data_IF_158988238265
#
_entry.id   IF_158988238265
#
_cell.length_a   1.000
_cell.length_b   1.000
_cell.length_c   1.000
_cell.angle_alpha   90.00
_cell.angle_beta   90.00
_cell.angle_gamma   90.00
#
_symmetry.space_group_name_H-M   'P 1'
#
loop_
_entity.id
_entity.type
_entity.pdbx_description
1 polymer ?
#
# COMPACT_ATOMS: atom_id res chain seq x y z
N UNK A 1 -18.70 -10.34 22.46
CA UNK A 1 -19.72 -9.61 21.70
C UNK A 1 -18.53 -9.45 20.18
N UNK A 2 -17.15 -9.26 20.59
CA UNK A 2 -16.31 -8.82 19.36
C UNK A 2 -16.01 -10.09 18.53
N UNK A 3 -16.01 -11.07 19.11
CA UNK A 3 -16.12 -12.64 18.19
C UNK A 3 -16.88 -12.97 16.99
N UNK A 4 -17.99 -12.38 17.10
CA UNK A 4 -19.33 -12.55 16.10
C UNK A 4 -19.02 -11.86 15.01
N UNK A 5 -18.61 -10.57 15.28
CA UNK A 5 -18.31 -9.73 14.06
C UNK A 5 -17.10 -9.93 13.17
N UNK A 6 -16.47 -10.57 13.64
CA UNK A 6 -15.69 -10.98 12.98
C UNK A 6 -15.78 -12.26 12.32
N UNK A 7 -16.61 -12.93 12.18
CA UNK A 7 -16.81 -13.83 11.29
C UNK A 7 -17.85 -13.42 10.13
N UNK A 8 -18.51 -12.06 10.37
CA UNK A 8 -19.61 -11.98 9.25
C UNK A 8 -19.47 -11.77 8.05
N UNK A 9 -17.84 -11.02 8.30
CA UNK A 9 -17.00 -10.49 7.11
C UNK A 9 -16.03 -11.10 6.01
N UNK A 10 -15.85 -12.49 7.13
CA UNK A 10 -14.59 -12.76 6.81
C UNK A 10 -14.22 -13.63 5.87
N UNK A 11 -14.79 -13.78 4.61
CA UNK A 11 -15.03 -14.47 3.35
C UNK A 11 -15.92 -13.92 2.41
N UNK A 12 -15.91 -12.50 2.42
CA UNK A 12 -16.79 -11.32 1.24
C UNK A 12 -15.32 -11.37 0.27
N UNK A 13 -15.74 -11.69 -1.33
CA UNK A 13 -14.27 -11.34 -2.26
C UNK A 13 -15.12 -10.51 -2.65
N UNK A 14 -14.59 -8.89 -2.57
CA UNK A 14 -14.55 -7.73 -3.11
C UNK A 14 -13.86 -7.65 -4.11
N UNK A 15 -12.97 -7.63 -4.39
CA UNK A 15 -12.28 -7.77 -5.64
C UNK A 15 -11.47 -8.99 -6.24
N UNK A 16 -11.29 -9.41 -7.62
CA UNK A 16 -10.78 -10.65 -8.27
C UNK A 16 -10.06 -9.82 -9.89
N UNK A 17 -8.80 -10.48 -9.67
CA UNK A 17 -8.43 -10.51 -11.10
C UNK A 17 -7.18 -11.51 -11.21
N UNK A 18 -6.79 -11.94 -12.60
CA UNK A 18 -6.00 -12.68 -12.86
C UNK A 18 -4.93 -12.21 -14.31
N UNK A 19 -3.93 -12.37 -14.07
CA UNK A 19 -2.85 -11.92 -14.94
C UNK A 19 -2.02 -12.81 -15.51
N UNK A 20 -1.74 -13.32 -16.80
CA UNK A 20 -0.68 -14.23 -17.42
C UNK A 20 0.56 -13.57 -17.62
N UNK A 21 1.60 -13.95 -17.48
CA UNK A 21 2.78 -13.65 -17.37
C UNK A 21 3.72 -14.23 -18.77
N UNK A 22 3.88 -13.94 -19.81
CA UNK A 22 4.80 -15.36 -20.19
C UNK A 22 6.52 -14.91 -20.25
N UNK A 23 7.17 -15.74 -19.15
CA UNK A 23 8.11 -15.57 -18.49
C UNK A 23 8.96 -16.41 -19.19
N UNK A 24 9.96 -15.87 -19.97
CA UNK A 24 11.34 -15.90 -20.29
C UNK A 24 12.70 -15.82 -19.55
N UNK A 25 12.28 -15.54 -18.21
CA UNK A 25 13.40 -15.18 -17.47
C UNK A 25 13.81 -15.72 -16.08
N UNK A 26 14.89 -15.92 -15.75
CA UNK A 26 15.11 -16.74 -14.23
C UNK A 26 14.64 -16.20 -12.89
N UNK A 27 14.41 -15.11 -13.46
CA UNK A 27 13.79 -14.57 -11.58
C UNK A 27 12.90 -13.51 -12.00
N UNK A 28 12.31 -13.44 -10.39
CA UNK A 28 10.53 -13.19 -10.73
C UNK A 28 10.59 -12.46 -9.71
N UNK A 29 9.96 -11.13 -9.76
CA UNK A 29 10.21 -9.86 -8.36
C UNK A 29 9.05 -10.18 -7.84
N UNK A 30 8.53 -11.30 -6.78
CA UNK A 30 6.93 -11.16 -6.08
C UNK A 30 6.61 -9.43 -5.21
N UNK A 31 7.54 -8.87 -4.84
CA UNK A 31 6.95 -7.52 -4.78
C UNK A 31 6.29 -6.73 -5.87
N UNK A 32 7.18 -6.65 -7.06
CA UNK A 32 6.84 -6.15 -8.12
C UNK A 32 5.27 -6.76 -9.18
N UNK A 33 5.25 -8.21 -8.89
CA UNK A 33 4.07 -8.57 -9.21
C UNK A 33 3.09 -8.02 -8.02
N UNK A 34 3.19 -8.14 -6.77
CA UNK A 34 2.51 -7.14 -5.85
C UNK A 34 1.68 -5.97 -5.75
N UNK A 35 2.63 -4.96 -6.61
CA UNK A 35 2.77 -3.88 -6.13
C UNK A 35 2.48 -3.07 -7.55
N UNK A 36 2.99 -3.57 -8.59
CA UNK A 36 2.46 -3.69 -9.78
C UNK A 36 1.76 -3.84 -10.83
N UNK A 37 2.35 -5.05 -10.92
CA UNK A 37 1.25 -5.88 -11.85
C UNK A 37 -0.20 -6.04 -11.49
N UNK A 38 0.11 -6.68 -10.15
CA UNK A 38 -1.53 -7.10 -9.74
C UNK A 38 -2.11 -6.01 -8.76
N UNK A 39 -1.53 -4.94 -8.64
CA UNK A 39 -1.88 -3.86 -7.59
C UNK A 39 -3.37 -3.41 -8.61
N UNK A 40 -3.39 -4.05 -9.56
CA UNK A 40 -4.58 -3.03 -10.35
C UNK A 40 -6.20 -3.55 -9.99
N UNK A 41 -6.45 -2.37 -9.68
CA UNK A 41 -8.04 -2.33 -9.68
C UNK A 41 -8.97 -2.49 -10.94
N UNK A 42 -8.50 -3.27 -11.85
CA UNK A 42 -9.34 -3.98 -12.74
C UNK A 42 -10.40 -4.64 -12.44
N UNK A 43 -11.40 -3.87 -12.16
CA UNK A 43 -13.17 -4.21 -12.40
C UNK A 43 -13.73 -3.94 -13.31
N UNK A 44 -14.11 -3.94 -14.30
CA UNK A 44 -15.08 -3.37 -15.18
C UNK A 44 -16.75 -2.65 -14.96
N UNK A 45 -16.83 -3.54 -13.29
CA UNK A 45 -18.26 -2.58 -12.92
C UNK A 45 -18.10 -1.88 -11.94
N UNK A 46 -16.75 -1.34 -11.44
CA UNK A 46 -16.72 -0.34 -10.21
C UNK A 46 -16.87 1.02 -10.58
N UNK A 47 -17.75 1.65 -10.54
CA UNK A 47 -17.80 3.44 -9.86
C UNK A 47 -17.13 3.57 -9.41
N UNK A 48 -16.65 4.85 -9.69
CA UNK A 48 -15.94 5.80 -8.91
C UNK A 48 -16.24 6.68 -8.03
N UNK A 49 -15.80 6.69 -6.89
CA UNK A 49 -16.35 7.88 -5.86
C UNK A 49 -15.50 9.13 -5.56
N UNK A 50 -16.26 10.13 -5.14
CA UNK A 50 -15.51 11.51 -5.30
C UNK A 50 -14.66 11.99 -5.01
N UNK A 51 -13.83 10.83 -4.30
CA UNK A 51 -12.35 11.35 -4.80
C UNK A 51 -10.87 10.43 -5.63
N UNK A 52 -12.47 10.22 -6.95
CA UNK A 52 -11.64 9.78 -7.78
C UNK A 52 -11.13 8.03 -8.08
N UNK A 53 -11.06 7.86 -6.41
CA UNK A 53 -10.68 6.23 -7.12
C UNK A 53 -12.06 4.96 -6.56
N UNK A 54 -12.01 3.65 -6.81
CA UNK A 54 -13.21 3.12 -6.78
C UNK A 54 -14.04 3.01 -5.96
N UNK A 55 -15.24 2.60 -5.73
CA UNK A 55 -15.97 2.75 -4.84
C UNK A 55 -16.42 1.62 -3.46
N UNK A 56 -15.93 0.63 -4.18
CA UNK A 56 -16.48 -0.76 -3.55
C UNK A 56 -15.09 -0.97 -2.51
N UNK A 57 -14.96 -0.11 -2.13
CA UNK A 57 -14.15 0.19 -0.89
C UNK A 57 -14.64 0.73 0.26
N UNK A 58 -15.41 1.66 0.14
CA UNK A 58 -16.58 2.57 0.42
C UNK A 58 -16.91 2.26 1.74
N UNK A 59 -16.89 2.34 2.91
CA UNK A 59 -17.56 1.69 3.97
C UNK A 59 -19.08 1.71 3.47
N UNK A 60 -19.94 2.48 3.77
CA UNK A 60 -21.34 2.65 2.82
C UNK A 60 -21.76 1.45 2.50
N UNK A 61 -20.79 0.71 1.29
CA UNK A 61 -20.98 -0.22 0.46
C UNK A 61 -20.71 -1.74 1.21
N UNK A 62 -20.22 -1.54 2.24
CA UNK A 62 -19.10 -2.38 2.51
C UNK A 62 -20.04 -2.70 4.08
N UNK A 63 -21.16 -2.19 5.03
CA UNK A 63 -21.84 -2.28 5.83
C UNK A 63 -22.59 -1.39 5.76
N UNK A 64 -23.74 -1.50 6.68
CA UNK A 64 -25.34 -1.05 6.46
C UNK A 64 -24.72 0.26 7.76
N UNK A 65 -24.10 -0.11 8.54
CA UNK A 65 -23.88 0.83 10.13
C UNK A 65 -23.02 2.49 9.57
N UNK A 66 -22.88 2.52 7.94
CA UNK A 66 -22.69 3.90 7.00
C UNK A 66 -23.66 4.64 6.34
N UNK A 67 -24.04 5.54 6.84
CA UNK A 67 -24.71 6.27 5.91
C UNK A 67 -24.28 6.97 5.17
N UNK A 68 -23.62 7.84 5.18
CA UNK A 68 -22.51 8.84 4.76
C UNK A 68 -21.49 8.49 3.87
N UNK A 69 -20.98 8.38 2.79
CA UNK A 69 -19.84 8.55 1.89
C UNK A 69 -18.99 9.69 2.68
N UNK A 70 -17.73 8.73 3.01
CA UNK A 70 -16.36 9.23 3.48
C UNK A 70 -15.99 10.09 1.74
N UNK A 71 -15.09 11.19 1.99
CA UNK A 71 -14.73 12.05 1.12
C UNK A 71 -13.14 11.81 1.25
N UNK A 72 -12.16 11.10 2.12
CA UNK A 72 -10.60 10.98 1.92
C UNK A 72 -11.06 9.80 2.23
N UNK A 73 -9.87 8.90 1.83
CA UNK A 73 -9.26 7.81 2.04
C UNK A 73 -7.49 7.46 2.22
N UNK A 74 -6.95 7.06 3.10
CA UNK A 74 -5.60 7.16 3.28
C UNK A 74 -5.43 5.73 3.50
N UNK A 75 -4.73 4.84 2.81
CA UNK A 75 -3.88 3.69 3.33
C UNK A 75 -2.57 3.74 4.49
N UNK A 76 -3.30 3.18 5.25
CA UNK A 76 -2.51 3.47 6.64
C UNK A 76 -1.62 2.78 6.81
N UNK A 77 -1.24 1.16 6.52
CA UNK A 77 -0.18 0.06 6.65
C UNK A 77 -0.32 -1.46 6.68
N UNK A 78 0.02 -2.21 7.29
CA UNK A 78 -0.96 -3.72 6.69
C UNK A 78 0.70 -4.56 7.24
N UNK A 79 0.34 -5.67 6.81
CA UNK A 79 1.55 -6.47 6.02
C UNK A 79 1.42 -7.47 5.41
N UNK A 80 2.72 -8.15 4.76
CA UNK A 80 2.77 -9.11 3.82
C UNK A 80 3.08 -10.03 4.04
N UNK A 81 2.95 -11.60 3.84
CA UNK A 81 3.94 -12.79 4.12
C UNK A 81 3.88 -13.37 2.89
N UNK A 82 5.50 -13.80 2.14
CA UNK A 82 5.43 -14.65 1.56
C UNK A 82 5.35 -15.55 1.68
N UNK A 83 4.75 -16.79 1.31
CA UNK A 83 4.43 -18.06 1.60
C UNK A 83 4.61 -19.26 1.14
N UNK A 84 4.86 -19.18 -0.44
CA UNK A 84 5.92 -19.74 -1.42
C UNK A 84 6.66 -19.26 -1.95
N UNK A 85 7.64 -20.00 -3.00
CA UNK A 85 8.40 -19.11 -3.91
C UNK A 85 8.06 -19.58 -5.07
N UNK A 86 8.26 -18.54 -6.16
CA UNK A 86 7.74 -18.98 -7.40
C UNK A 86 8.84 -19.95 -8.13
N UNK A 87 8.41 -21.16 -8.19
CA UNK A 87 9.51 -21.91 -8.79
C UNK A 87 8.88 -22.29 -9.99
N UNK A 88 9.79 -21.64 -11.27
CA UNK A 88 10.15 -21.49 -12.30
C UNK A 88 9.98 -23.10 -13.17
N UNK A 89 9.56 -23.12 -14.32
CA UNK A 89 9.59 -24.21 -15.13
C UNK A 89 8.96 -24.31 -16.13
N UNK A 90 7.65 -23.39 -16.75
CA UNK A 90 7.11 -23.02 -17.57
C UNK A 90 7.24 -21.67 -18.12
N UNK A 91 6.72 -21.97 -19.69
CA UNK A 91 6.73 -20.86 -20.45
C UNK A 91 5.82 -19.09 -20.49
N UNK A 92 4.92 -20.08 -19.55
CA UNK A 92 3.34 -19.04 -18.87
C UNK A 92 3.29 -19.48 -17.64
N UNK A 93 3.64 -17.96 -16.92
CA UNK A 93 2.67 -18.29 -15.39
C UNK A 93 1.67 -18.05 -15.38
N UNK A 94 0.49 -17.89 -14.97
CA UNK A 94 -0.64 -17.73 -14.84
C UNK A 94 -0.78 -17.39 -12.77
N UNK A 95 -1.48 -16.26 -12.77
CA UNK A 95 -1.39 -15.72 -11.27
C UNK A 95 -3.32 -15.22 -11.15
N UNK A 96 -3.43 -15.61 -9.96
CA UNK A 96 -5.06 -15.06 -9.75
C UNK A 96 -4.79 -14.02 -8.15
N UNK A 97 -5.29 -13.09 -8.32
CA UNK A 97 -5.20 -12.41 -7.11
C UNK A 97 -6.95 -12.50 -6.51
N UNK A 98 -6.97 -12.19 -5.34
CA UNK A 98 -8.35 -12.19 -4.85
C UNK A 98 -8.54 -11.28 -3.12
N UNK A 99 -8.97 -10.64 -3.40
CA UNK A 99 -9.33 -9.66 -2.14
C UNK A 99 -10.15 -9.62 -1.44
N UNK A 100 -9.90 -10.05 -0.15
CA UNK A 100 -11.46 -10.14 0.62
C UNK A 100 -11.85 -9.16 1.90
N UNK A 101 -12.76 -8.83 1.92
CA UNK A 101 -13.15 -7.74 3.29
C UNK A 101 -12.40 -8.77 4.39
N UNK A 102 -11.90 -8.41 5.42
CA UNK A 102 -11.82 -8.79 6.55
C UNK A 102 -12.86 -8.26 7.52
N UNK A 103 -12.85 -7.18 8.04
CA UNK A 103 -13.61 -5.93 8.85
C UNK A 103 -13.42 -4.58 8.35
N UNK A 104 -15.11 -4.11 8.62
CA UNK A 104 -14.86 -2.60 8.45
C UNK A 104 -15.06 -2.21 9.88
N UNK A 105 -14.38 -1.31 10.68
CA UNK A 105 -14.91 -0.51 12.17
C UNK A 105 -15.21 0.50 11.82
N UNK A 106 -15.77 1.14 13.29
CA UNK A 106 -16.39 2.19 13.04
C UNK A 106 -16.07 2.99 14.10
N UNK A 107 -15.34 4.09 14.14
CA UNK A 107 -14.55 5.25 14.93
C UNK A 107 -15.56 6.27 15.06
N UNK A 108 -16.82 6.18 15.08
CA UNK A 108 -17.35 7.64 14.96
C UNK A 108 -17.85 8.62 13.76
N UNK A 109 -16.87 9.38 13.51
CA UNK A 109 -16.58 10.10 12.22
C UNK A 109 -15.48 9.40 11.33
N UNK A 110 -15.17 8.64 11.51
CA UNK A 110 -13.99 7.57 10.87
C UNK A 110 -14.11 6.54 10.51
N UNK A 111 -13.87 5.64 9.75
CA UNK A 111 -13.84 3.96 9.62
C UNK A 111 -12.56 3.52 9.34
N UNK A 112 -12.03 2.32 9.54
CA UNK A 112 -11.06 1.38 9.19
C UNK A 112 -11.72 0.19 8.27
N UNK A 113 -11.38 -0.12 6.87
CA UNK A 113 -11.05 -0.80 6.78
C UNK A 113 -10.57 -1.72 6.46
N UNK A 114 -10.25 -3.29 6.76
CA UNK A 114 -9.22 -4.03 6.54
C UNK A 114 -9.41 -5.09 5.45
N UNK A 115 -8.25 -5.36 5.03
CA UNK A 115 -8.72 -6.61 3.94
C UNK A 115 -7.36 -7.29 3.55
N UNK A 116 -7.69 -8.18 3.41
CA UNK A 116 -6.66 -9.66 3.08
C UNK A 116 -6.72 -9.75 1.52
N UNK A 117 -5.41 -9.49 0.73
CA UNK A 117 -5.07 -10.05 -0.94
C UNK A 117 -4.18 -10.87 -0.44
N UNK A 118 -5.21 -12.18 -1.22
CA UNK A 118 -3.60 -13.18 -1.63
C UNK A 118 -3.32 -13.21 -3.66
N UNK A 119 -2.38 -13.58 -3.51
CA UNK A 119 -2.14 -13.69 -4.77
C UNK A 119 -1.66 -15.71 -5.12
N UNK A 120 -2.23 -15.77 -6.05
CA UNK A 120 -2.88 -17.48 -6.30
C UNK A 120 -1.71 -18.09 -7.38
N UNK A 121 -0.91 -19.12 -7.51
CA UNK A 121 -0.74 -19.39 -8.23
C UNK A 121 -1.44 -20.61 -8.89
N UNK A 122 -2.08 -20.22 -10.56
CA UNK A 122 -3.14 -20.90 -11.15
C UNK A 122 -2.55 -22.20 -11.26
N UNK A 123 -1.29 -22.92 -11.36
CA UNK A 123 -0.97 -23.87 -11.94
C UNK A 123 -1.32 -24.66 -11.11
N UNK A 124 -0.90 -24.82 -9.77
CA UNK A 124 -0.87 -25.72 -8.29
C UNK A 124 -1.56 -25.34 -7.03
N UNK A 125 -2.45 -24.04 -7.21
CA UNK A 125 -3.16 -23.55 -6.23
C UNK A 125 -2.64 -23.12 -5.09
N UNK A 126 -1.41 -22.77 -4.84
CA UNK A 126 -1.00 -22.41 -4.03
C UNK A 126 -1.10 -21.07 -3.74
N UNK A 127 -1.05 -20.38 -2.51
CA UNK A 127 -1.08 -19.07 -2.50
C UNK A 127 0.49 -18.57 -2.12
N UNK A 128 0.84 -17.71 -3.19
CA UNK A 128 2.40 -17.28 -2.98
C UNK A 128 2.33 -16.54 -2.09
N UNK A 129 1.44 -15.13 -1.73
CA UNK A 129 1.85 -13.73 -1.01
C UNK A 129 0.69 -13.75 -1.01
N UNK A 130 0.62 -13.21 0.76
CA UNK A 130 -0.43 -12.68 1.82
C UNK A 130 -0.64 -10.92 1.98
N UNK A 131 -1.29 -10.34 1.65
CA UNK A 131 -1.26 -8.87 1.97
C UNK A 131 -2.00 -8.48 3.07
N UNK A 132 -1.93 -8.11 4.15
CA UNK A 132 -3.24 -7.58 4.59
C UNK A 132 -3.26 -6.11 4.81
N UNK A 133 -4.26 -5.06 4.23
CA UNK A 133 -4.14 -3.75 4.01
C UNK A 133 -5.26 -3.17 5.14
N UNK A 134 -4.72 -2.01 5.70
CA UNK A 134 -5.59 -1.00 6.31
C UNK A 134 -5.92 0.31 5.87
N UNK A 135 -6.78 0.48 5.28
CA UNK A 135 -7.59 1.83 4.49
C UNK A 135 -8.45 2.40 5.92
N UNK A 136 -8.23 3.63 5.75
CA UNK A 136 -8.53 5.01 6.38
C UNK A 136 -9.82 5.91 6.09
N UNK A 137 -10.74 5.83 6.49
CA UNK A 137 -11.89 6.73 5.82
C UNK A 137 -11.62 7.92 6.70
N UNK A 138 -12.12 9.32 6.38
CA UNK A 138 -12.28 10.36 7.14
C UNK A 138 -12.70 11.46 6.37
N UNK A 139 -13.62 12.49 6.99
CA UNK A 139 -13.98 13.76 6.64
C UNK A 139 -13.64 14.91 6.32
N UNK A 140 -12.65 14.42 7.75
CA UNK A 140 -11.99 15.94 8.00
C UNK A 140 -10.79 16.07 7.05
N UNK A 141 -10.70 17.21 6.89
CA UNK A 141 -9.53 18.13 5.90
C UNK A 141 -8.14 17.73 6.97
N UNK A 142 -6.83 17.95 5.75
CA UNK A 142 -5.50 17.61 6.30
C UNK A 142 -5.45 18.91 6.98
N UNK A 143 -4.75 18.34 8.22
CA UNK A 143 -3.63 19.40 8.94
C UNK A 143 -2.46 18.73 8.88
N UNK A 144 -1.48 19.68 8.74
CA UNK A 144 -0.49 19.63 9.30
C UNK A 144 -0.21 19.26 10.38
N UNK A 145 0.32 18.19 10.57
CA UNK A 145 0.87 17.89 11.89
C UNK A 145 2.07 18.39 12.39
N UNK A 146 1.73 19.59 13.22
CA UNK A 146 3.23 20.20 13.90
C UNK A 146 3.92 19.08 14.72
N UNK A 147 3.27 17.50 15.28
CA UNK A 147 3.83 16.63 15.65
C UNK A 147 4.31 15.70 14.78
N UNK A 148 5.06 15.48 13.74
CA UNK A 148 6.16 14.87 12.93
C UNK A 148 7.15 14.04 13.85
N UNK A 149 7.19 12.78 13.42
CA UNK A 149 7.99 11.71 14.35
C UNK A 149 9.45 12.53 13.91
N UNK A 150 9.89 13.99 13.54
CA UNK A 150 11.31 14.39 13.75
C UNK A 150 12.53 13.42 14.35
N UNK A 151 12.13 13.86 15.35
CA UNK A 151 13.43 13.49 16.50
C UNK A 151 13.45 12.05 16.33
N UNK A 152 12.52 11.14 16.25
CA UNK A 152 12.45 9.38 15.80
C UNK A 152 12.76 9.26 14.30
N UNK A 153 13.00 10.18 13.65
CA UNK A 153 13.60 9.76 12.43
C UNK A 153 15.41 10.46 12.17
N UNK A 154 15.73 11.79 13.03
CA UNK A 154 17.26 11.90 12.94
C UNK A 154 17.62 10.74 14.22
N UNK A 155 17.13 10.23 15.52
CA UNK A 155 17.74 9.83 16.78
C UNK A 155 17.66 7.92 16.25
N UNK A 156 16.95 7.69 14.73
CA UNK A 156 16.83 6.35 14.51
C UNK A 156 18.19 5.81 14.12
N UNK A 157 18.44 5.13 14.91
CA UNK A 157 19.87 3.93 15.12
C UNK A 157 19.86 3.23 13.58
N UNK A 158 20.90 3.47 12.82
CA UNK A 158 21.06 2.54 11.13
C UNK A 158 22.42 2.11 11.19
N UNK A 159 22.48 1.18 10.55
CA UNK A 159 23.58 0.37 9.76
C UNK A 159 23.85 0.65 8.59
N UNK A 160 22.73 1.51 7.63
CA UNK A 160 22.72 1.85 6.47
C UNK A 160 21.60 2.74 6.01
N UNK A 161 21.89 3.90 4.82
CA UNK A 161 20.89 4.64 4.52
C UNK A 161 21.14 4.85 2.89
N UNK A 162 20.18 5.04 2.14
CA UNK A 162 19.96 5.06 0.62
C UNK A 162 20.74 6.44 0.60
N UNK A 163 20.86 6.66 -0.40
CA UNK A 163 20.80 8.40 -1.63
C UNK A 163 19.25 8.69 -1.27
N UNK A 164 19.28 9.92 -1.19
CA UNK A 164 18.08 10.87 -1.49
C UNK A 164 17.21 10.77 -2.66
N UNK A 165 15.80 10.50 -2.51
CA UNK A 165 14.77 10.29 -3.73
C UNK A 165 14.02 11.54 -3.31
N UNK A 166 13.96 11.76 -4.64
CA UNK A 166 12.56 12.87 -4.51
C UNK A 166 11.52 12.16 -6.15
N UNK A 167 10.18 12.47 -5.62
CA UNK A 167 9.21 11.59 -6.45
C UNK A 167 8.69 12.96 -7.59
N UNK A 168 8.98 12.85 -9.02
CA UNK A 168 8.51 14.08 -9.85
C UNK A 168 7.19 13.64 -10.21
N UNK A 169 6.01 14.60 -10.74
CA UNK A 169 4.72 14.69 -11.05
C UNK A 169 4.49 13.51 -11.86
N UNK A 170 5.90 13.24 -12.25
CA UNK A 170 5.69 12.01 -13.56
C UNK A 170 5.77 11.32 -12.95
N UNK A 171 6.93 10.90 -12.35
CA UNK A 171 7.11 9.40 -11.62
C UNK A 171 5.45 8.66 -10.51
N UNK A 172 4.99 9.52 -10.04
CA UNK A 172 3.52 9.61 -9.39
C UNK A 172 3.04 9.24 -10.23
N UNK A 173 2.13 10.16 -11.43
CA UNK A 173 1.40 10.15 -12.53
C UNK A 173 1.59 8.39 -12.99
N UNK A 174 2.96 8.16 -13.22
CA UNK A 174 2.73 6.50 -14.01
C UNK A 174 2.89 5.60 -13.45
N UNK A 175 3.05 5.96 -11.67
CA UNK A 175 2.36 4.83 -10.86
C UNK A 175 1.06 4.50 -11.34
N UNK A 176 0.46 5.54 -10.68
CA UNK A 176 -0.77 5.29 -11.07
C UNK A 176 -1.28 4.62 -12.40
N UNK A 177 -0.81 5.11 -13.44
CA UNK A 177 -1.21 4.60 -14.52
C UNK A 177 -0.76 3.22 -14.82
N UNK A 178 0.22 2.99 -14.19
CA UNK A 178 0.55 1.31 -14.48
C UNK A 178 0.13 0.64 -13.12
N UNK A 179 -0.53 1.07 -12.13
CA UNK A 179 -1.35 0.18 -11.38
C UNK A 179 -2.69 0.41 -11.62
N UNK A 180 -3.45 1.08 -12.55
CA UNK A 180 -4.79 1.91 -12.43
C UNK A 180 -5.25 2.09 -11.66
N UNK A 181 -4.33 3.04 -10.52
CA UNK A 181 -5.19 3.81 -9.63
C UNK A 181 -5.81 5.26 -10.07
N UNK A 182 -6.92 5.09 -10.05
CA UNK A 182 -7.59 6.73 -10.51
C UNK A 182 -7.79 7.85 -9.51
N UNK A 183 -7.00 7.75 -7.88
CA UNK A 183 -7.23 8.48 -6.79
C UNK A 183 -6.47 9.79 -7.39
N UNK A 184 -7.55 10.80 -7.07
CA UNK A 184 -7.26 12.04 -8.12
C UNK A 184 -6.01 12.62 -6.78
N UNK A 185 -5.47 12.35 -5.33
CA UNK A 185 -4.88 12.91 -5.06
C UNK A 185 -3.37 12.40 -5.42
N UNK A 186 -3.33 11.53 -6.39
CA UNK A 186 -1.56 11.32 -7.20
C UNK A 186 -2.16 11.93 -8.55
N UNK A 187 -3.13 12.69 -9.47
CA UNK A 187 -3.17 13.01 -10.72
C UNK A 187 -3.64 14.35 -11.03
N UNK A 188 -4.10 14.92 -9.60
CA UNK A 188 -4.31 16.57 -9.75
C UNK A 188 -4.71 17.16 -8.58
N UNK A 189 -3.40 18.27 -8.44
CA UNK A 189 -3.11 19.05 -7.44
C UNK A 189 -3.89 19.89 -6.86
N UNK A 190 -4.37 20.29 -8.03
CA UNK A 190 -5.73 21.37 -7.29
C UNK A 190 -6.79 21.09 -6.46
N UNK A 191 -6.89 19.50 -6.68
CA UNK A 191 -8.11 18.22 -5.65
C UNK A 191 -7.71 18.65 -4.69
N UNK A 192 -6.16 17.91 -4.17
CA UNK A 192 -5.58 18.18 -3.04
C UNK A 192 -5.91 19.56 -2.21
N UNK A 193 -5.79 20.81 -2.54
CA UNK A 193 -6.12 22.02 -1.91
C UNK A 193 -7.00 22.02 -1.89
N UNK A 194 -8.14 22.11 -2.89
CA UNK A 194 -10.21 22.02 -2.75
C UNK A 194 -10.40 21.04 -2.02
N UNK A 195 -9.98 20.04 -2.34
CA UNK A 195 -11.11 18.83 -1.35
C UNK A 195 -10.25 18.19 -0.33
N UNK A 196 -9.54 17.66 -0.14
CA UNK A 196 -8.51 17.08 0.95
C UNK A 196 -7.91 18.06 2.33
N UNK A 197 -7.59 19.59 1.48
CA UNK A 197 -6.86 20.63 2.49
C UNK A 197 -5.62 20.20 2.42
N UNK A 198 -4.78 19.60 1.33
CA UNK A 198 -3.29 19.53 1.17
C UNK A 198 -2.75 20.47 0.60
N UNK A 199 -1.03 20.49 0.06
CA UNK A 199 -0.79 21.55 -0.30
C UNK A 199 -0.93 21.41 -1.67
N UNK A 200 -1.45 22.56 -3.01
CA UNK A 200 -1.35 22.14 -4.24
C UNK A 200 0.01 21.23 -4.69
N UNK A 201 0.00 20.06 -4.25
CA UNK A 201 1.05 19.04 -4.96
C UNK A 201 0.52 17.54 -4.72
N UNK A 202 1.23 16.62 -5.70
CA UNK A 202 0.69 15.47 -6.23
C UNK A 202 0.92 14.74 -4.11
N UNK A 203 0.68 13.42 -4.04
CA UNK A 203 0.79 12.61 -2.82
C UNK A 203 1.62 11.56 -3.54
N UNK A 204 2.61 11.10 -2.77
CA UNK A 204 3.13 9.74 -3.08
C UNK A 204 2.45 8.68 -3.04
N UNK A 205 1.91 7.75 -4.13
CA UNK A 205 1.10 6.10 -3.51
C UNK A 205 1.95 5.83 -2.60
N UNK A 206 1.45 5.73 -1.49
CA UNK A 206 1.72 4.68 -0.17
C UNK A 206 2.97 3.60 -0.80
N UNK A 207 1.79 2.42 -1.57
CA UNK A 207 2.69 1.31 -2.12
C UNK A 207 3.89 1.67 -3.05
N UNK A 208 3.76 2.41 -3.55
CA UNK A 208 4.89 3.47 -4.34
C UNK A 208 6.32 3.60 -3.45
N UNK A 209 6.03 3.95 -2.18
CA UNK A 209 7.15 4.33 -0.95
C UNK A 209 7.28 2.84 -0.24
N UNK A 210 6.32 2.05 -0.44
CA UNK A 210 6.77 0.84 0.32
C UNK A 210 7.28 0.26 -0.45
N UNK A 211 7.24 -0.27 -1.83
CA UNK A 211 7.98 -0.52 -2.92
C UNK A 211 9.21 -0.29 -3.23
N UNK A 212 9.52 1.21 -3.64
CA UNK A 212 10.97 1.60 -3.14
C UNK A 212 11.77 1.05 -1.71
N UNK A 213 10.97 1.30 -0.49
CA UNK A 213 11.82 0.52 0.20
C UNK A 213 12.46 -0.64 0.96
N UNK A 214 11.36 -1.93 -0.06
CA UNK A 214 11.23 -2.95 -0.19
C UNK A 214 12.60 -3.49 -1.61
N UNK A 215 13.09 -2.64 -2.69
CA UNK A 215 13.89 -2.48 -3.43
C UNK A 215 14.95 -2.32 -3.03
N UNK A 216 15.38 -1.33 -2.03
CA UNK A 216 16.23 -0.97 -1.15
C UNK A 216 16.57 -2.17 0.00
N UNK A 217 16.03 -3.09 0.46
CA UNK A 217 16.14 -4.04 1.30
C UNK A 217 16.50 -5.32 0.17
N UNK A 218 16.00 -5.70 -0.77
CA UNK A 218 16.57 -6.61 -1.78
C UNK A 218 17.29 -6.66 -2.73
N UNK A 219 17.38 -5.75 -3.52
CA UNK A 219 18.67 -5.09 -3.94
C UNK A 219 19.75 -4.62 -3.99
N UNK A 220 19.65 -3.79 -2.95
CA UNK A 220 20.71 -2.68 -2.73
C UNK A 220 21.46 -4.06 -1.25
N UNK A 221 20.61 -3.97 -0.81
CA UNK A 221 21.48 -4.73 0.64
C UNK A 221 21.82 -6.49 0.62
N UNK A 222 21.03 -7.30 -0.76
CA UNK A 222 21.25 -8.24 -1.00
C UNK A 222 20.60 -9.29 0.15
N UNK A 223 19.18 -8.66 0.69
CA UNK A 223 18.66 -9.87 1.74
C UNK A 223 17.61 -10.72 0.70
N UNK A 224 18.38 -11.62 0.53
CA UNK A 224 18.16 -12.86 -0.43
C UNK A 224 16.54 -13.58 -0.12
N UNK A 225 15.92 -13.38 1.38
CA UNK A 225 14.78 -13.81 1.35
C UNK A 225 13.90 -13.27 2.61
N UNK A 226 12.64 -12.30 2.44
CA UNK A 226 11.33 -12.13 3.22
C UNK A 226 10.74 -12.37 3.38
N UNK A 227 10.55 -13.29 4.44
CA UNK A 227 9.25 -13.96 4.80
C UNK A 227 8.07 -13.13 5.03
N UNK A 228 8.50 -11.98 5.71
CA UNK A 228 6.90 -11.28 6.07
C UNK A 228 7.56 -9.87 6.32
N UNK A 229 6.80 -8.86 6.00
CA UNK A 229 7.22 -7.08 6.66
C UNK A 229 5.62 -6.50 7.07
N UNK A 230 5.86 -5.96 8.08
CA UNK A 230 5.10 -5.09 8.90
C UNK A 230 5.26 -3.73 8.67
N UNK A 231 4.40 -3.11 7.69
CA UNK A 231 4.38 -1.50 7.57
C UNK A 231 3.52 -0.44 8.58
N UNK A 232 3.79 0.51 8.60
CA UNK A 232 3.01 1.86 8.73
C UNK A 232 3.22 2.81 7.59
N UNK A 233 2.20 3.70 7.50
CA UNK A 233 2.46 4.68 6.94
C UNK A 233 2.30 6.12 7.49
N UNK A 234 2.88 6.46 8.05
CA UNK A 234 2.86 7.94 9.17
C UNK A 234 2.72 9.08 9.39
N UNK A 235 3.30 9.76 7.89
CA UNK A 235 3.08 10.91 7.61
C UNK A 235 3.19 11.27 5.83
N UNK A 236 1.97 11.79 5.31
CA UNK A 236 2.19 11.86 3.67
C UNK A 236 3.30 12.87 3.09
N UNK A 237 4.03 11.69 2.09
CA UNK A 237 4.99 12.46 1.47
C UNK A 237 4.21 13.05 0.14
N UNK A 238 4.91 14.44 -0.32
CA UNK A 238 4.33 15.00 -1.41
C UNK A 238 5.26 15.20 -2.79
N UNK A 239 4.92 15.51 -3.71
CA UNK A 239 5.99 15.68 -4.77
C UNK A 239 7.04 16.49 -4.65
N UNK A 240 7.81 16.27 -4.76
CA UNK A 240 9.14 17.52 -4.96
C UNK A 240 9.91 17.16 -3.30
N UNK A 241 9.20 16.52 -2.55
CA UNK A 241 9.63 15.85 -0.55
C UNK A 241 11.16 14.96 -1.08
N UNK A 242 12.31 15.43 -0.63
CA UNK A 242 13.41 14.76 -0.24
C UNK A 242 13.16 13.62 0.51
N UNK A 243 13.16 12.28 0.64
CA UNK A 243 13.56 11.01 1.53
C UNK A 243 14.40 10.35 1.13
N UNK A 244 14.86 9.85 2.10
CA UNK A 244 15.68 9.12 2.30
C UNK A 244 15.21 7.41 3.20
N UNK A 245 15.63 6.23 2.66
CA UNK A 245 15.36 4.91 3.44
C UNK A 245 16.75 4.93 4.97
N UNK A 246 16.37 4.74 6.01
CA UNK A 246 17.12 4.62 6.68
C UNK A 246 17.35 2.98 7.17
N UNK A 247 18.33 1.87 7.90
CA UNK A 247 17.79 0.36 7.86
C UNK A 247 18.68 0.08 8.66
N UNK A 248 18.22 -0.57 9.86
CA UNK A 248 19.08 -0.96 11.02
C UNK A 248 19.08 -2.72 10.97
N UNK A 249 19.69 -3.21 10.79
CA UNK A 249 19.77 -4.71 10.40
C UNK A 249 19.67 -5.34 11.58
N UNK A 250 20.25 -5.29 12.19
CA UNK A 250 20.21 -5.77 14.11
C UNK A 250 18.68 -6.09 14.17
N UNK A 251 18.01 -4.65 14.18
CA UNK A 251 16.62 -4.85 14.34
C UNK A 251 15.77 -5.34 13.54
N UNK A 252 15.44 -5.34 12.91
CA UNK A 252 15.42 -5.76 10.99
C UNK A 252 14.59 -4.76 11.20
N UNK A 253 14.70 -3.10 10.88
CA UNK A 253 13.93 -2.33 10.94
C UNK A 253 14.37 -0.98 9.39
N UNK A 254 13.31 -0.62 8.85
CA UNK A 254 14.09 0.46 8.06
C UNK A 254 12.84 1.49 8.45
N UNK A 255 13.21 3.20 8.14
CA UNK A 255 12.19 4.27 8.06
C UNK A 255 12.94 5.29 7.07
N UNK A 256 11.62 5.12 6.21
CA UNK A 256 11.16 6.31 4.71
C UNK A 256 11.03 7.79 5.68
N UNK A 257 11.70 8.25 5.39
CA UNK A 257 11.52 10.12 5.78
C UNK A 257 12.40 10.94 5.62
N UNK A 258 12.49 12.27 6.25
CA UNK A 258 13.65 13.44 6.70
C UNK A 258 13.51 14.21 7.91
N UNK A 259 14.54 14.86 8.04
CA UNK A 259 14.43 15.45 9.16
C UNK A 259 13.49 16.75 9.00
N UNK A 260 12.01 17.19 8.27
CA UNK A 260 11.58 18.01 8.52
C UNK A 260 10.15 17.44 8.39
N UNK A 261 9.96 16.14 7.73
CA UNK A 261 8.48 15.56 8.18
C UNK A 261 8.74 13.97 8.94
N UNK A 262 9.95 13.59 9.21
CA UNK A 262 10.24 12.71 10.60
C UNK A 262 10.25 11.07 9.57
N UNK A 263 9.64 10.44 10.01
CA UNK A 263 9.46 9.18 9.95
C UNK A 263 7.76 9.09 9.02
N UNK A 264 7.77 8.93 7.50
CA UNK A 264 6.69 8.87 6.78
C UNK A 264 6.19 7.22 6.42
N UNK A 265 7.47 6.63 6.51
CA UNK A 265 7.13 4.88 6.77
C UNK A 265 7.66 4.51 7.71
N UNK A 266 7.23 3.42 8.20
CA UNK A 266 8.15 2.36 8.93
C UNK A 266 7.67 0.62 8.77
N UNK A 267 8.75 0.12 8.77
CA UNK A 267 8.80 -1.51 8.26
C UNK A 267 9.65 -1.87 8.87
N UNK A 268 8.93 -2.99 9.45
CA UNK A 268 9.52 -4.00 9.54
C UNK A 268 9.75 -5.48 9.14
N UNK A 269 11.00 -6.32 9.11
CA UNK A 269 10.75 -7.48 8.33
C UNK A 269 11.64 -8.69 9.01
N UNK A 270 10.97 -9.93 8.82
CA UNK A 270 11.32 -10.86 9.09
C UNK A 270 12.21 -11.91 8.08
N UNK A 271 12.97 -12.84 7.81
CA UNK A 271 13.74 -13.30 7.12
C UNK A 271 13.58 -14.68 7.79
#
# INVERSE_FOLDING_TARGET
MQSLQIRLYSQRIINEFTLQINSSKCHFDIYRLNFIDMNQNNNCDKSLSNDGYYDYLQPYKLSDKFEKQFKRRLWLGGSISINNDILFGKEQLSFRMIENLVKVRNLKHKAVVSTTRNIINLANQEILLTENRDIYYTNERYRQNNNSNVEGFNKFDFDQKSKEMIFSSSDIKDFSHKTKNPHYIHLNSKYNTISEGFPEKLVVQGPYLLYKTIKFLTDELNVAYVSRIDYRLNTVVFEGDPVTIKVNKTTKQLVLGNDSKGICLSLKYSV
#
